data_IF_014486576344
#
_entry.id   IF_014486576344
#
_cell.length_a   1.000
_cell.length_b   1.000
_cell.length_c   1.000
_cell.angle_alpha   90.00
_cell.angle_beta   90.00
_cell.angle_gamma   90.00
#
_symmetry.space_group_name_H-M   'P 1'
#
loop_
_entity.id
_entity.type
_entity.pdbx_description
1 polymer ?
#
# COMPACT_ATOMS: atom_id res chain seq x y z
N UNK A 1 67.72 -34.61 5.35
CA UNK A 1 68.64 -36.02 4.90
C UNK A 1 67.23 -36.64 4.45
N UNK A 2 67.67 -37.08 3.15
CA UNK A 2 68.67 -37.52 2.26
C UNK A 2 69.13 -39.30 2.92
N UNK A 3 69.17 -40.10 2.38
CA UNK A 3 69.73 -40.65 0.68
C UNK A 3 68.80 -42.13 0.08
N UNK A 4 68.62 -41.81 -1.02
CA UNK A 4 68.91 -42.74 -1.89
C UNK A 4 68.97 -44.04 -1.94
N UNK A 5 68.88 -44.60 -3.42
CA UNK A 5 68.83 -44.29 -4.78
C UNK A 5 67.77 -44.82 -5.98
N UNK A 6 67.91 -44.55 -7.18
CA UNK A 6 67.26 -45.27 -8.41
C UNK A 6 68.39 -45.66 -9.51
N UNK A 7 68.00 -46.39 -10.31
CA UNK A 7 68.32 -46.38 -11.62
C UNK A 7 68.09 -48.15 -12.55
N UNK A 8 67.74 -48.58 -13.75
CA UNK A 8 68.23 -47.85 -14.85
C UNK A 8 67.41 -48.68 -15.98
N UNK A 9 67.02 -49.05 -17.01
CA UNK A 9 67.34 -48.04 -18.15
C UNK A 9 66.45 -48.70 -19.03
N UNK A 10 66.06 -47.48 -20.24
CA UNK A 10 65.45 -48.07 -21.96
C UNK A 10 65.06 -49.24 -22.49
N UNK A 11 63.92 -48.60 -23.47
CA UNK A 11 63.72 -47.88 -24.84
C UNK A 11 62.89 -47.67 -25.59
N UNK A 12 62.75 -47.34 -26.52
CA UNK A 12 61.76 -47.14 -27.75
C UNK A 12 60.09 -46.35 -27.98
N UNK A 13 60.25 -45.37 -28.55
CA UNK A 13 59.06 -45.32 -29.46
C UNK A 13 58.84 -45.70 -30.65
N UNK A 14 58.07 -45.20 -32.19
CA UNK A 14 56.92 -44.30 -31.92
C UNK A 14 56.34 -45.35 -33.22
N UNK A 15 54.75 -44.83 -33.24
CA UNK A 15 54.19 -44.53 -34.75
C UNK A 15 52.34 -43.67 -34.53
N UNK A 16 52.06 -43.75 -35.16
CA UNK A 16 50.51 -42.98 -35.80
C UNK A 16 49.62 -43.30 -35.79
N UNK A 17 48.13 -42.60 -36.04
CA UNK A 17 47.08 -42.96 -36.96
C UNK A 17 45.46 -42.40 -36.11
N UNK A 18 45.05 -41.65 -37.22
CA UNK A 18 44.04 -41.31 -36.49
C UNK A 18 42.64 -42.27 -36.87
N UNK A 19 41.72 -42.04 -36.38
CA UNK A 19 40.16 -41.00 -36.64
C UNK A 19 39.74 -40.02 -35.96
N UNK A 20 38.49 -39.73 -36.19
CA UNK A 20 37.52 -39.03 -36.62
C UNK A 20 36.69 -38.18 -36.80
N UNK A 21 35.54 -38.21 -37.02
CA UNK A 21 34.07 -37.26 -37.20
C UNK A 21 32.87 -38.11 -36.97
N UNK A 22 32.24 -37.62 -36.21
CA UNK A 22 30.86 -38.11 -36.01
C UNK A 22 29.97 -37.40 -35.71
N UNK A 23 29.11 -35.93 -36.30
CA UNK A 23 27.63 -35.66 -36.32
C UNK A 23 26.71 -35.61 -34.91
N UNK A 24 26.26 -34.48 -34.56
CA UNK A 24 25.02 -34.50 -33.50
C UNK A 24 23.67 -35.54 -34.28
N UNK A 25 23.43 -36.41 -33.39
CA UNK A 25 22.16 -36.84 -33.40
C UNK A 25 20.41 -36.17 -33.25
N UNK A 26 19.78 -36.54 -34.05
CA UNK A 26 18.41 -35.90 -33.71
C UNK A 26 17.20 -37.32 -34.06
N UNK A 27 17.18 -37.44 -32.93
CA UNK A 27 15.68 -38.25 -32.64
C UNK A 27 14.90 -37.71 -31.77
N UNK A 28 13.57 -37.79 -32.05
CA UNK A 28 12.53 -38.36 -33.15
C UNK A 28 11.33 -38.46 -32.85
N UNK A 29 10.25 -37.90 -33.45
CA UNK A 29 8.85 -38.59 -32.93
C UNK A 29 8.25 -38.59 -31.79
N UNK A 30 7.56 -37.53 -31.12
CA UNK A 30 6.08 -37.61 -30.26
C UNK A 30 5.00 -37.54 -31.07
N UNK A 31 4.05 -38.96 -31.10
CA UNK A 31 2.92 -39.31 -31.64
C UNK A 31 1.83 -40.29 -30.71
N UNK A 32 0.95 -39.34 -30.42
CA UNK A 32 -0.54 -39.97 -30.28
C UNK A 32 -1.37 -39.01 -29.56
N UNK A 33 -2.55 -39.54 -29.18
CA UNK A 33 -3.65 -39.78 -30.95
C UNK A 33 -4.95 -39.32 -30.69
N UNK A 34 -5.40 -39.10 -31.94
CA UNK A 34 -6.56 -38.02 -32.58
C UNK A 34 -8.00 -37.80 -31.18
N UNK A 35 -8.68 -37.32 -31.33
CA UNK A 35 -9.57 -36.47 -30.85
C UNK A 35 -10.90 -35.50 -31.39
N UNK A 36 -11.40 -36.32 -32.06
CA UNK A 36 -11.94 -35.25 -33.18
C UNK A 36 -13.28 -34.05 -32.12
N UNK A 37 -12.74 -32.68 -32.86
CA UNK A 37 -14.04 -31.36 -32.31
C UNK A 37 -14.31 -31.44 -33.91
N UNK A 38 -15.45 -30.69 -33.58
CA UNK A 38 -16.27 -29.80 -34.93
C UNK A 38 -15.57 -28.12 -34.75
N UNK A 39 -15.49 -27.82 -35.76
CA UNK A 39 -15.59 -26.35 -36.45
C UNK A 39 -16.43 -25.40 -35.42
N UNK A 40 -15.65 -24.26 -34.72
CA UNK A 40 -16.36 -23.14 -33.96
C UNK A 40 -17.42 -22.68 -34.77
N UNK A 41 -18.89 -22.80 -34.00
CA UNK A 41 -19.87 -21.82 -34.74
C UNK A 41 -19.69 -20.11 -33.89
N UNK A 42 -20.40 -19.13 -34.92
CA UNK A 42 -19.88 -17.75 -34.29
C UNK A 42 -21.32 -17.51 -33.78
N UNK A 43 -21.52 -17.93 -32.67
CA UNK A 43 -22.94 -17.40 -31.76
C UNK A 43 -22.55 -16.24 -31.32
N UNK A 44 -22.74 -15.33 -31.71
CA UNK A 44 -22.02 -13.75 -31.52
C UNK A 44 -23.63 -12.96 -31.64
N UNK A 45 -24.81 -13.43 -31.58
CA UNK A 45 -25.90 -12.99 -31.26
C UNK A 45 -26.55 -13.92 -29.35
N UNK A 46 -26.06 -12.88 -29.24
CA UNK A 46 -26.52 -13.24 -27.69
C UNK A 46 -27.05 -12.24 -26.24
N UNK A 47 -26.94 -11.29 -26.48
CA UNK A 47 -27.09 -10.18 -25.37
C UNK A 47 -27.49 -8.55 -25.73
N UNK A 48 -28.42 -8.33 -25.73
CA UNK A 48 -29.60 -6.91 -24.79
C UNK A 48 -30.97 -7.25 -25.69
N UNK A 49 -31.68 -6.31 -24.87
CA UNK A 49 -33.18 -6.20 -25.07
C UNK A 49 -33.90 -5.29 -24.57
N UNK A 50 -34.65 -4.88 -24.84
CA UNK A 50 -36.01 -3.76 -24.01
C UNK A 50 -35.68 -2.84 -25.03
N UNK A 51 -36.99 -1.77 -24.84
CA UNK A 51 -37.10 -1.01 -25.58
C UNK A 51 -37.81 0.64 -25.29
N UNK A 52 -36.93 1.38 -26.28
CA UNK A 52 -36.78 2.83 -25.64
C UNK A 52 -36.39 3.91 -26.93
N UNK A 53 -37.15 4.73 -27.75
CA UNK A 53 -36.67 5.69 -28.40
C UNK A 53 -35.83 6.21 -28.40
N UNK A 54 -34.96 6.12 -29.70
CA UNK A 54 -34.06 7.62 -29.49
C UNK A 54 -34.51 8.59 -31.21
N UNK A 55 -34.03 9.37 -30.55
CA UNK A 55 -34.80 10.91 -31.49
C UNK A 55 -34.03 11.39 -32.94
N UNK A 56 -34.93 11.53 -34.05
CA UNK A 56 -34.52 11.74 -34.86
C UNK A 56 -34.00 13.47 -34.91
N UNK A 57 -32.64 13.41 -34.56
CA UNK A 57 -31.53 14.29 -34.65
C UNK A 57 -30.60 14.23 -35.43
N UNK A 58 -29.63 15.46 -36.00
CA UNK A 58 -28.40 15.17 -37.19
C UNK A 58 -28.00 14.49 -37.86
N UNK A 59 -29.01 14.35 -38.97
CA UNK A 59 -28.87 14.43 -40.10
C UNK A 59 -28.41 15.19 -41.38
N UNK A 60 -26.81 15.39 -40.45
CA UNK A 60 -26.19 16.12 -40.97
C UNK A 60 -24.22 15.82 -40.69
N UNK A 61 -24.28 14.54 -40.63
CA UNK A 61 -22.90 14.29 -40.56
C UNK A 61 -22.60 13.80 -42.26
N UNK A 62 -21.03 14.32 -42.62
CA UNK A 62 -20.07 13.23 -43.48
C UNK A 62 -19.68 12.39 -43.08
N UNK A 63 -19.94 10.67 -44.05
CA UNK A 63 -19.73 9.36 -44.00
C UNK A 63 -18.09 9.42 -44.11
N UNK A 64 -17.33 9.91 -42.83
CA UNK A 64 -15.93 9.83 -42.88
C UNK A 64 -15.70 8.38 -43.41
N UNK A 65 -16.19 7.05 -43.25
CA UNK A 65 -15.64 6.28 -43.21
C UNK A 65 -16.44 5.22 -44.11
N UNK A 66 -17.32 5.58 -45.11
CA UNK A 66 -17.91 4.87 -46.11
C UNK A 66 -17.05 4.63 -47.71
N UNK A 67 -18.09 4.36 -48.72
CA UNK A 67 -17.35 4.09 -50.26
C UNK A 67 -16.90 5.61 -50.81
N UNK A 68 -17.37 6.45 -50.13
CA UNK A 68 -16.36 8.35 -50.70
C UNK A 68 -14.96 7.67 -50.47
N UNK A 69 -14.59 7.05 -49.68
CA UNK A 69 -13.15 7.20 -48.82
C UNK A 69 -12.06 7.36 -50.11
N UNK A 70 -11.92 6.69 -51.34
CA UNK A 70 -10.69 6.64 -52.23
C UNK A 70 -11.44 7.67 -53.55
N UNK A 71 -12.04 9.12 -52.99
CA UNK A 71 -11.84 10.20 -53.55
C UNK A 71 -11.00 10.91 -52.92
N UNK A 72 -10.60 10.78 -51.48
CA UNK A 72 -9.62 12.19 -51.12
C UNK A 72 -8.56 11.87 -51.34
N UNK A 73 -7.54 10.63 -51.76
CA UNK A 73 -6.71 10.30 -52.02
C UNK A 73 -6.15 10.47 -53.22
N UNK A 74 -6.98 11.24 -54.31
CA UNK A 74 -6.78 11.46 -55.40
C UNK A 74 -5.48 12.99 -55.50
N UNK A 75 -4.98 13.01 -55.78
CA UNK A 75 -3.62 13.76 -56.32
C UNK A 75 -4.09 15.32 -56.44
N UNK A 76 -4.24 16.62 -56.46
CA UNK A 76 -4.96 17.70 -56.83
C UNK A 76 -3.67 18.48 -57.71
N UNK A 77 -3.48 18.70 -58.32
CA UNK A 77 -2.18 19.18 -59.11
C UNK A 77 -2.28 20.91 -58.62
N UNK A 78 -3.14 21.22 -58.84
CA UNK A 78 -3.63 22.55 -58.03
C UNK A 78 -3.21 22.87 -56.83
N UNK A 79 -3.07 21.86 -55.96
CA UNK A 79 -3.14 22.01 -53.95
C UNK A 79 -1.11 21.28 -53.90
N UNK A 80 -1.54 20.77 -54.93
CA UNK A 80 0.05 19.76 -54.61
C UNK A 80 1.11 21.01 -55.39
N UNK A 81 0.84 21.86 -55.48
CA UNK A 81 2.03 23.09 -55.34
C UNK A 81 2.57 23.79 -54.35
N UNK A 82 3.21 23.76 -53.74
CA UNK A 82 4.05 24.79 -52.70
C UNK A 82 3.86 26.17 -53.42
N UNK A 83 3.05 27.15 -52.48
CA UNK A 83 3.11 28.80 -52.56
C UNK A 83 4.51 29.15 -52.49
N UNK A 84 4.81 29.54 -53.86
CA UNK A 84 6.20 30.40 -54.23
C UNK A 84 6.51 31.35 -53.35
N UNK A 85 5.73 32.12 -52.93
CA UNK A 85 6.35 33.44 -52.08
C UNK A 85 6.43 33.05 -50.14
N UNK A 86 8.02 33.29 -50.34
CA UNK A 86 8.22 32.71 -48.98
C UNK A 86 9.02 31.57 -48.69
N UNK A 87 9.08 30.81 -49.77
CA UNK A 87 10.08 29.93 -50.02
C UNK A 87 11.54 30.48 -50.65
N UNK A 88 12.37 29.88 -49.71
CA UNK A 88 14.11 30.27 -50.05
C UNK A 88 14.30 30.12 -51.12
N UNK A 89 15.32 30.52 -52.24
CA UNK A 89 16.10 30.04 -53.43
C UNK A 89 17.28 28.63 -53.20
N UNK A 90 17.29 27.62 -53.15
CA UNK A 90 18.19 26.58 -53.20
C UNK A 90 20.00 27.10 -53.63
N UNK A 91 19.51 28.27 -54.01
CA UNK A 91 21.24 28.98 -54.43
C UNK A 91 21.68 30.68 -52.96
N UNK A 92 21.17 30.85 -51.76
CA UNK A 92 21.13 31.80 -52.05
C UNK A 92 21.82 31.52 -49.88
N UNK A 93 23.36 31.70 -50.24
CA UNK A 93 23.90 31.27 -48.75
C UNK A 93 23.51 32.51 -47.55
N UNK A 94 22.45 32.18 -46.83
CA UNK A 94 22.07 32.91 -45.74
C UNK A 94 23.01 33.20 -44.88
N UNK A 95 22.91 34.77 -44.67
CA UNK A 95 24.21 35.03 -43.61
C UNK A 95 23.43 34.58 -42.50
N UNK A 96 24.42 34.11 -41.40
CA UNK A 96 24.00 33.66 -40.17
C UNK A 96 23.96 35.25 -39.33
N UNK A 97 22.68 35.06 -39.13
CA UNK A 97 21.92 36.49 -37.92
C UNK A 97 23.08 36.62 -36.90
N UNK A 98 23.89 38.08 -36.46
CA UNK A 98 24.98 38.14 -35.56
C UNK A 98 23.94 37.82 -34.05
N UNK A 99 24.53 37.84 -32.75
CA UNK A 99 23.64 37.64 -31.74
C UNK A 99 22.76 38.76 -31.44
N UNK A 100 23.18 40.24 -31.92
CA UNK A 100 22.70 41.48 -31.41
C UNK A 100 21.20 41.37 -32.60
N UNK A 101 21.66 40.87 -33.83
CA UNK A 101 20.12 41.03 -34.70
C UNK A 101 18.99 39.72 -34.26
N UNK A 102 19.84 38.85 -33.84
CA UNK A 102 18.67 37.98 -33.50
C UNK A 102 18.26 38.51 -32.34
N UNK A 103 18.26 38.82 -30.85
CA UNK A 103 18.05 39.42 -30.19
C UNK A 103 17.17 40.32 -30.20
N UNK A 104 17.18 41.06 -31.16
CA UNK A 104 16.21 42.43 -31.48
C UNK A 104 15.11 41.66 -32.51
N UNK A 105 15.45 40.43 -33.22
CA UNK A 105 14.33 40.05 -33.83
C UNK A 105 13.24 39.02 -32.83
N UNK A 106 13.83 38.48 -31.54
CA UNK A 106 13.43 38.09 -30.39
C UNK A 106 12.44 38.99 -29.88
N UNK A 107 12.80 39.87 -29.75
CA UNK A 107 12.73 41.10 -28.84
C UNK A 107 11.09 41.75 -30.03
N UNK A 108 10.70 41.91 -31.11
CA UNK A 108 10.12 42.29 -31.87
C UNK A 108 9.22 41.56 -31.87
N UNK A 109 9.42 40.14 -31.87
CA UNK A 109 8.29 38.73 -31.61
C UNK A 109 7.91 38.95 -30.81
N UNK A 110 8.45 38.85 -29.72
CA UNK A 110 8.02 39.05 -28.29
C UNK A 110 7.03 39.84 -27.77
N UNK A 111 7.12 41.17 -28.55
CA UNK A 111 6.23 42.26 -28.24
C UNK A 111 4.78 42.61 -29.56
N UNK A 112 5.18 41.72 -30.09
CA UNK A 112 3.87 41.27 -31.28
C UNK A 112 3.22 40.54 -30.76
N UNK A 113 3.76 39.37 -29.98
CA UNK A 113 3.08 38.45 -29.53
C UNK A 113 2.48 38.71 -27.86
N UNK A 114 2.68 39.55 -27.85
CA UNK A 114 2.11 40.39 -26.01
C UNK A 114 0.91 41.48 -26.75
N UNK A 115 0.95 41.49 -27.79
CA UNK A 115 -0.30 42.94 -28.20
C UNK A 115 -0.99 42.41 -29.00
N UNK A 116 -1.03 40.75 -30.23
CA UNK A 116 -1.91 39.65 -30.28
C UNK A 116 -2.41 38.67 -28.98
N UNK A 117 -2.08 39.15 -27.68
CA UNK A 117 -2.51 38.38 -26.71
C UNK A 117 -2.47 36.63 -26.80
N UNK A 118 -1.04 36.26 -27.89
CA UNK A 118 -0.73 34.66 -28.09
C UNK A 118 0.46 34.49 -27.01
N UNK A 119 0.11 34.70 -26.12
CA UNK A 119 0.77 34.19 -24.40
C UNK A 119 0.93 32.83 -24.33
N UNK A 120 2.04 31.99 -24.72
CA UNK A 120 2.34 30.78 -24.26
C UNK A 120 1.45 29.85 -24.31
N UNK A 121 1.15 29.09 -24.96
CA UNK A 121 1.41 27.09 -24.61
C UNK A 121 0.02 26.83 -24.06
N UNK A 122 -1.29 27.46 -23.75
CA UNK A 122 -2.33 26.87 -23.40
C UNK A 122 -3.52 27.02 -24.25
N UNK A 123 -3.72 25.59 -24.11
CA UNK A 123 -5.48 25.63 -25.16
C UNK A 123 -6.05 26.63 -25.48
N UNK A 124 -7.07 26.94 -26.17
CA UNK A 124 -7.56 28.18 -26.65
C UNK A 124 -9.58 27.55 -26.07
N UNK A 125 -9.00 28.74 -24.57
CA UNK A 125 -10.18 28.89 -23.48
C UNK A 125 -11.78 29.29 -24.10
N UNK A 126 -12.30 28.68 -24.83
CA UNK A 126 -13.65 29.62 -25.77
C UNK A 126 -14.04 28.31 -26.78
N UNK A 127 -14.64 27.37 -26.76
CA UNK A 127 -15.83 26.69 -26.97
C UNK A 127 -16.44 26.03 -25.40
N UNK A 128 -17.59 26.64 -25.41
CA UNK A 128 -18.41 26.12 -24.65
C UNK A 128 -19.71 27.05 -24.08
N UNK A 129 -20.75 26.58 -24.36
CA UNK A 129 -21.99 27.71 -24.15
C UNK A 129 -22.43 28.85 -23.23
N UNK A 130 -23.13 30.01 -23.72
CA UNK A 130 -23.87 31.04 -22.71
C UNK A 130 -25.03 30.96 -21.94
N UNK A 131 -24.36 31.20 -20.75
CA UNK A 131 -26.08 31.02 -19.83
C UNK A 131 -25.66 31.36 -18.55
N UNK A 132 -26.52 32.43 -17.99
CA UNK A 132 -26.47 32.77 -16.55
C UNK A 132 -25.13 33.91 -15.65
N UNK A 133 -25.93 34.73 -15.73
CA UNK A 133 -24.93 35.90 -14.64
C UNK A 133 -24.82 35.74 -12.65
N UNK A 134 -24.11 35.89 -12.34
CA UNK A 134 -24.17 36.68 -11.15
C UNK A 134 -22.40 36.38 -10.32
N UNK A 135 -22.43 37.59 -9.35
CA UNK A 135 -21.08 37.53 -8.25
C UNK A 135 -20.51 38.35 -8.91
N UNK A 136 -20.51 39.72 -8.26
CA UNK A 136 -19.52 40.03 -8.13
C UNK A 136 -18.23 40.05 -7.73
N UNK A 137 -17.55 41.40 -7.20
CA UNK A 137 -15.87 42.09 -6.95
C UNK A 137 -14.86 40.70 -5.68
N UNK A 138 -13.75 40.38 -6.07
CA UNK A 138 -12.57 40.29 -5.41
C UNK A 138 -11.30 41.14 -5.85
N UNK A 139 -10.93 41.95 -4.51
CA UNK A 139 -9.46 42.89 -4.42
C UNK A 139 -8.45 42.19 -4.52
N UNK A 140 -7.80 43.19 -5.66
CA UNK A 140 -6.02 42.36 -6.23
C UNK A 140 -4.76 42.77 -5.22
N UNK A 141 -5.41 42.36 -3.90
CA UNK A 141 -4.49 42.95 -2.72
C UNK A 141 -3.52 41.80 -2.20
N UNK A 142 -3.65 40.34 -2.61
CA UNK A 142 -3.04 39.35 -2.29
C UNK A 142 -1.83 39.37 -2.97
N UNK A 143 -1.27 40.45 -3.64
CA UNK A 143 -0.29 39.84 -4.62
C UNK A 143 1.06 40.68 -3.84
N UNK A 144 1.24 40.91 -3.35
CA UNK A 144 2.17 42.27 -2.42
C UNK A 144 2.83 41.33 -1.15
N UNK A 145 2.36 39.94 -0.98
CA UNK A 145 2.51 39.45 0.59
C UNK A 145 3.37 38.28 0.26
N UNK A 146 3.69 37.49 -1.03
CA UNK A 146 4.11 36.30 -1.30
C UNK A 146 5.97 36.81 -1.21
N UNK A 147 6.22 37.92 -1.65
CA UNK A 147 7.84 38.71 -1.84
C UNK A 147 8.25 38.78 -0.37
N UNK A 148 7.59 38.56 0.72
CA UNK A 148 7.97 38.98 1.89
C UNK A 148 8.53 37.20 3.09
N UNK A 149 8.23 36.38 2.49
CA UNK A 149 7.73 34.69 3.12
C UNK A 149 9.65 34.38 2.43
N UNK A 150 10.39 35.18 2.73
CA UNK A 150 11.80 34.29 2.01
C UNK A 150 12.90 34.56 3.55
N UNK A 151 12.34 34.22 4.88
CA UNK A 151 13.07 34.91 5.92
C UNK A 151 12.53 34.09 6.31
N UNK A 152 13.12 32.67 7.26
CA UNK A 152 13.23 31.55 8.26
C UNK A 152 12.24 31.64 9.40
N UNK A 153 10.95 30.52 8.90
CA UNK A 153 9.78 29.94 9.56
C UNK A 153 9.18 28.78 8.82
N UNK A 154 9.59 27.76 9.37
CA UNK A 154 8.24 26.42 9.08
C UNK A 154 6.74 26.67 8.18
N UNK A 155 6.92 25.92 6.72
CA UNK A 155 5.92 25.85 6.26
C UNK A 155 5.47 24.79 6.48
N UNK A 156 4.57 24.67 7.85
CA UNK A 156 3.40 24.28 7.66
C UNK A 156 2.38 24.41 6.89
N UNK A 157 1.73 23.76 5.95
CA UNK A 157 0.79 24.28 5.02
C UNK A 157 -0.28 24.50 5.29
N UNK A 158 -0.71 25.71 5.42
CA UNK A 158 -2.47 26.60 5.95
C UNK A 158 -3.37 25.12 5.35
N UNK A 159 -3.22 24.02 5.39
CA UNK A 159 -4.50 23.36 5.28
C UNK A 159 -5.81 24.06 5.69
N UNK A 160 -6.62 23.90 5.14
CA UNK A 160 -8.30 24.49 5.86
C UNK A 160 -8.69 23.14 6.79
N UNK A 161 -8.74 23.37 7.97
CA UNK A 161 -9.33 22.56 8.91
C UNK A 161 -10.58 22.10 8.23
N UNK A 162 -10.71 20.48 8.20
CA UNK A 162 -11.52 20.44 7.42
C UNK A 162 -12.41 19.70 8.76
N UNK A 163 -13.63 20.54 9.20
CA UNK A 163 -14.24 20.72 9.93
C UNK A 163 -15.42 19.32 9.96
N UNK A 164 -15.46 18.74 8.89
CA UNK A 164 -16.71 18.00 8.17
C UNK A 164 -16.03 16.77 7.22
N UNK A 165 -15.16 15.52 8.03
CA UNK A 165 -14.84 14.75 7.53
C UNK A 165 -15.63 13.55 6.75
N UNK A 166 -17.14 14.22 6.65
CA UNK A 166 -18.04 12.82 6.00
C UNK A 166 -18.52 13.61 4.64
N UNK A 167 -17.99 14.53 4.35
CA UNK A 167 -17.90 14.94 2.52
C UNK A 167 -16.46 13.95 2.32
N UNK A 168 -16.73 12.74 1.78
CA UNK A 168 -15.84 12.62 0.96
C UNK A 168 -15.77 13.08 -0.61
N UNK A 169 -16.60 13.97 -0.55
CA UNK A 169 -15.94 14.02 -2.07
C UNK A 169 -16.34 13.79 -3.51
N UNK A 170 -16.37 12.11 -3.09
CA UNK A 170 -16.57 11.01 -4.33
C UNK A 170 -15.59 10.65 -4.62
N UNK A 171 -14.62 10.56 -3.36
CA UNK A 171 -13.44 9.46 -3.26
C UNK A 171 -13.56 8.54 -2.43
N UNK A 172 -13.26 7.53 -2.57
CA UNK A 172 -13.55 5.71 -2.18
C UNK A 172 -12.39 6.20 -0.20
N UNK A 173 -13.13 5.67 0.75
CA UNK A 173 -12.59 5.66 2.10
C UNK A 173 -10.86 5.62 2.29
N UNK A 174 -10.00 4.44 1.51
CA UNK A 174 -8.99 4.54 1.40
C UNK A 174 -8.43 5.81 0.70
N UNK A 175 -8.63 6.53 -0.46
CA UNK A 175 -8.30 7.07 -0.91
C UNK A 175 -8.58 9.00 -0.11
N UNK A 176 -9.56 9.34 0.20
CA UNK A 176 -9.78 10.37 1.10
C UNK A 176 -8.49 10.19 1.97
N UNK A 177 -8.26 9.31 3.13
CA UNK A 177 -7.90 8.86 3.84
C UNK A 177 -6.31 9.12 3.69
N UNK A 178 -5.97 8.61 2.58
CA UNK A 178 -4.67 9.05 2.21
C UNK A 178 -4.41 10.50 1.69
N UNK A 179 -5.28 11.38 1.80
CA UNK A 179 -4.99 12.81 1.10
C UNK A 179 -4.60 13.77 2.30
N UNK A 180 -3.81 14.43 2.39
CA UNK A 180 -3.01 15.16 3.33
C UNK A 180 -3.93 15.87 4.10
N UNK A 181 -4.66 16.65 3.44
CA UNK A 181 -5.97 17.40 4.37
C UNK A 181 -6.45 16.24 5.56
N UNK A 182 -7.36 15.31 4.88
CA UNK A 182 -8.04 14.30 5.82
C UNK A 182 -7.31 13.79 6.65
N UNK A 183 -5.51 13.46 6.20
CA UNK A 183 -5.12 12.72 6.95
C UNK A 183 -4.34 13.35 8.23
N UNK A 184 -4.38 14.90 8.31
CA UNK A 184 -3.53 15.37 9.03
C UNK A 184 -5.22 15.96 10.12
N UNK A 185 -6.30 15.79 9.39
CA UNK A 185 -7.38 16.59 10.67
C UNK A 185 -7.52 14.75 11.62
N UNK A 186 -7.26 14.15 10.83
CA UNK A 186 -7.54 12.77 11.43
C UNK A 186 -6.46 12.28 12.79
N UNK A 187 -4.92 12.22 12.18
CA UNK A 187 -4.05 12.31 13.13
C UNK A 187 -4.61 14.04 14.14
N UNK A 188 -4.87 14.65 14.19
CA UNK A 188 -5.47 15.73 14.84
C UNK A 188 -6.57 15.32 16.24
N UNK A 189 -7.74 14.32 15.57
CA UNK A 189 -8.48 13.85 16.31
C UNK A 189 -7.80 12.54 16.85
N UNK A 190 -7.15 11.96 16.22
CA UNK A 190 -6.77 10.71 17.37
C UNK A 190 -6.07 11.19 18.54
N UNK A 191 -5.06 12.67 17.88
CA UNK A 191 -3.97 13.16 19.32
C UNK A 191 -5.19 13.50 20.65
N UNK A 192 -6.16 13.88 19.72
CA UNK A 192 -7.29 14.83 20.69
C UNK A 192 -8.02 13.78 21.78
N UNK A 193 -8.29 12.91 21.33
CA UNK A 193 -8.87 11.44 21.50
C UNK A 193 -8.29 11.03 22.75
N UNK A 194 -7.01 10.73 22.59
CA UNK A 194 -6.18 10.54 23.90
C UNK A 194 -5.71 10.97 24.50
N UNK A 195 -6.36 12.59 24.61
CA UNK A 195 -5.66 13.76 25.39
C UNK A 195 -7.40 14.09 26.37
N UNK A 196 -8.04 13.84 25.78
CA UNK A 196 -9.70 14.13 26.15
C UNK A 196 -10.43 12.91 26.88
N UNK A 197 -10.37 11.83 26.22
CA UNK A 197 -11.24 10.80 26.43
C UNK A 197 -11.13 10.89 28.11
N UNK A 198 -11.86 10.46 29.08
CA UNK A 198 -12.46 10.33 30.11
C UNK A 198 -14.03 9.21 29.88
N UNK A 199 -13.40 7.98 31.10
CA UNK A 199 -14.56 7.02 31.30
C UNK A 199 -15.79 8.04 31.95
N UNK A 200 -16.79 7.13 32.27
CA UNK A 200 -17.59 7.14 33.55
C UNK A 200 -17.19 7.59 34.52
N UNK A 201 -16.51 7.52 35.39
CA UNK A 201 -15.88 7.87 36.50
C UNK A 201 -15.17 9.19 36.64
N UNK A 202 -14.62 9.87 35.11
CA UNK A 202 -14.66 11.23 34.86
C UNK A 202 -12.86 10.78 34.91
N UNK A 203 -12.08 9.64 35.07
CA UNK A 203 -10.69 9.54 34.97
C UNK A 203 -10.55 9.48 33.05
N UNK A 204 -9.31 10.01 32.79
CA UNK A 204 -8.49 9.80 31.85
C UNK A 204 -7.51 8.18 31.11
N UNK A 205 -8.46 7.63 30.98
CA UNK A 205 -8.08 5.62 30.72
C UNK A 205 -6.69 6.19 30.33
N UNK A 206 -6.37 6.59 29.15
CA UNK A 206 -5.09 6.55 28.48
C UNK A 206 -4.58 7.44 28.76
N UNK A 207 -3.90 8.26 29.77
CA UNK A 207 -2.90 8.51 30.31
C UNK A 207 -2.48 7.49 31.37
N UNK A 208 -3.35 7.66 32.09
CA UNK A 208 -2.62 5.81 33.13
C UNK A 208 -2.11 4.45 31.91
N UNK A 209 -2.97 3.69 31.21
CA UNK A 209 -2.47 3.16 29.99
C UNK A 209 -1.07 3.45 29.53
N UNK A 210 -0.95 4.63 29.22
CA UNK A 210 0.48 5.23 28.47
C UNK A 210 1.60 5.27 29.84
N UNK A 211 1.13 5.51 30.92
CA UNK A 211 1.81 5.12 32.07
C UNK A 211 2.17 3.87 32.16
N UNK A 212 1.44 2.77 32.52
CA UNK A 212 1.89 2.04 32.39
C UNK A 212 2.46 1.04 31.65
N UNK A 213 2.14 1.10 30.45
CA UNK A 213 2.90 0.91 29.16
C UNK A 213 4.34 0.85 28.87
N UNK A 214 4.67 2.84 29.50
CA UNK A 214 6.16 3.30 29.10
C UNK A 214 6.52 2.88 30.91
N UNK A 215 6.02 1.62 31.96
CA UNK A 215 6.75 1.87 32.81
C UNK A 215 7.49 0.33 32.95
N UNK A 216 6.45 -0.34 32.01
CA UNK A 216 6.74 -1.86 31.41
C UNK A 216 7.79 -1.85 29.96
N UNK A 217 8.19 -0.77 29.49
CA UNK A 217 8.75 -0.45 27.82
C UNK A 217 8.13 -1.56 26.87
N UNK A 218 7.33 -1.30 27.41
CA UNK A 218 5.91 -1.63 26.11
C UNK A 218 5.98 -0.95 24.88
N UNK A 219 5.99 -1.50 23.22
CA UNK A 219 5.07 -0.76 22.18
C UNK A 219 3.96 -0.53 21.90
N UNK A 220 3.42 -1.46 23.00
CA UNK A 220 1.61 -1.66 22.24
C UNK A 220 0.67 -1.11 22.94
N UNK A 221 -0.23 0.02 22.53
CA UNK A 221 -1.05 0.63 22.94
C UNK A 221 -2.63 0.25 22.74
N UNK A 222 -3.08 -0.48 23.88
CA UNK A 222 -4.68 -0.83 23.49
C UNK A 222 -5.58 -0.10 23.81
N UNK A 223 -6.92 0.04 22.73
CA UNK A 223 -7.57 0.64 22.53
C UNK A 223 -9.08 0.32 22.54
N UNK A 224 -10.27 0.53 23.26
CA UNK A 224 -11.20 0.09 22.73
C UNK A 224 -11.66 0.75 21.58
N UNK A 225 -12.63 -0.31 20.75
CA UNK A 225 -13.36 0.43 19.62
C UNK A 225 -14.43 1.54 20.09
N UNK A 226 -14.76 0.74 21.07
CA UNK A 226 -16.50 1.59 21.48
C UNK A 226 -15.92 2.70 22.57
N UNK A 227 -15.31 2.64 23.08
CA UNK A 227 -14.73 4.36 23.12
C UNK A 227 -14.16 5.21 22.52
N UNK A 228 -14.19 4.98 21.49
CA UNK A 228 -13.73 5.37 20.06
C UNK A 228 -14.97 5.98 19.41
N UNK A 229 -16.00 4.90 19.49
CA UNK A 229 -16.86 5.26 18.26
C UNK A 229 -18.13 6.45 19.28
N UNK A 230 -18.02 5.96 20.88
CA UNK A 230 -18.67 7.03 21.76
C UNK A 230 -17.99 8.69 21.78
N UNK A 231 -17.19 9.03 20.63
CA UNK A 231 -16.16 10.43 20.68
C UNK A 231 -15.83 10.93 19.53
N UNK A 232 -15.40 9.78 18.40
CA UNK A 232 -15.68 9.89 16.96
C UNK A 232 -16.36 9.08 16.29
N UNK A 233 -17.31 8.92 15.80
CA UNK A 233 -18.53 8.04 15.17
C UNK A 233 -17.83 8.19 13.79
N UNK A 234 -17.29 8.90 13.29
CA UNK A 234 -16.46 9.55 11.69
C UNK A 234 -15.32 8.02 11.68
N UNK A 235 -14.72 8.16 12.17
CA UNK A 235 -13.38 7.63 12.81
C UNK A 235 -13.44 6.65 12.93
N UNK A 236 -14.45 6.00 14.46
CA UNK A 236 -15.02 4.90 13.85
C UNK A 236 -15.37 3.81 13.00
N UNK A 237 -16.16 4.81 12.05
CA UNK A 237 -16.94 4.28 10.21
C UNK A 237 -15.39 4.10 9.69
N UNK A 238 -14.80 4.91 9.75
CA UNK A 238 -13.81 4.54 8.85
C UNK A 238 -12.79 3.45 8.84
N UNK A 239 -12.25 3.14 10.08
CA UNK A 239 -11.35 2.27 11.00
C UNK A 239 -11.77 0.77 10.29
N UNK A 240 -12.66 -0.02 10.27
CA UNK A 240 -13.09 -0.86 9.63
C UNK A 240 -12.56 -1.10 7.71
N UNK A 241 -13.05 -0.14 7.07
CA UNK A 241 -12.87 -0.33 5.80
C UNK A 241 -11.29 0.16 5.27
N UNK A 242 -10.90 1.56 6.04
CA UNK A 242 -9.21 1.62 5.69
C UNK A 242 -8.70 1.44 7.14
N UNK A 243 -8.52 0.22 7.54
CA UNK A 243 -7.73 0.18 8.52
C UNK A 243 -5.99 0.40 8.57
N UNK A 244 -5.05 -0.35 7.01
CA UNK A 244 -4.26 -0.30 6.73
C UNK A 244 -3.51 1.41 7.25
N UNK A 245 -4.34 2.18 6.31
CA UNK A 245 -4.35 3.67 6.43
C UNK A 245 -4.20 4.11 7.73
N UNK A 246 -5.30 3.84 8.33
CA UNK A 246 -5.78 4.35 10.04
C UNK A 246 -5.16 4.43 10.66
N UNK A 247 -4.51 2.95 11.20
CA UNK A 247 -3.94 2.42 11.90
C UNK A 247 -2.14 2.80 11.72
N UNK A 248 -2.13 3.25 10.77
CA UNK A 248 -0.17 3.77 10.52
C UNK A 248 -0.46 5.78 11.02
N UNK A 249 -1.43 5.86 10.79
CA UNK A 249 -2.20 6.97 11.35
C UNK A 249 -2.46 7.37 12.79
N UNK A 250 -2.87 6.66 13.30
CA UNK A 250 -2.90 6.28 15.19
C UNK A 250 -1.41 6.05 15.79
N UNK A 251 -0.97 4.95 14.94
CA UNK A 251 0.84 4.74 15.47
C UNK A 251 1.32 6.07 15.67
N UNK A 252 1.41 7.08 14.37
CA UNK A 252 2.01 8.29 14.46
C UNK A 252 1.16 9.48 15.80
N UNK A 253 0.11 9.09 15.77
CA UNK A 253 -0.84 10.13 16.64
C UNK A 253 -0.37 9.53 18.44
N UNK A 254 -0.22 7.90 18.73
CA UNK A 254 0.37 7.74 19.83
C UNK A 254 1.66 7.82 20.06
N UNK A 255 2.81 7.60 19.42
CA UNK A 255 3.69 7.94 19.31
C UNK A 255 4.14 9.45 19.94
N UNK A 256 3.49 10.44 19.22
CA UNK A 256 3.67 11.74 19.74
C UNK A 256 3.14 12.16 21.02
N UNK A 257 1.68 11.79 21.43
CA UNK A 257 1.17 11.66 22.76
C UNK A 257 2.18 11.13 23.63
N UNK A 258 3.03 9.58 23.26
CA UNK A 258 3.51 9.48 24.29
C UNK A 258 4.90 10.04 24.74
N UNK A 259 5.79 10.66 23.55
CA UNK A 259 6.81 11.28 23.67
C UNK A 259 6.61 13.13 24.55
N UNK A 260 5.11 13.34 24.16
CA UNK A 260 5.04 14.42 24.68
C UNK A 260 4.76 14.36 26.07
N UNK A 261 4.54 13.19 26.77
CA UNK A 261 4.41 12.65 28.09
C UNK A 261 5.89 12.06 28.29
N UNK A 262 6.20 11.32 27.66
CA UNK A 262 7.65 11.04 28.02
C UNK A 262 8.97 11.29 27.49
N UNK A 263 9.53 12.76 26.93
CA UNK A 263 10.53 12.81 26.08
C UNK A 263 12.01 11.77 25.82
N UNK A 264 12.15 11.20 26.84
CA UNK A 264 13.25 9.80 26.79
C UNK A 264 12.56 9.14 26.21
N UNK A 265 11.50 8.62 25.49
CA UNK A 265 11.30 7.13 25.53
C UNK A 265 11.65 6.61 23.96
N UNK A 266 11.70 7.48 22.84
CA UNK A 266 12.59 7.78 21.91
C UNK A 266 13.64 6.67 21.76
N UNK A 267 14.90 6.45 23.16
CA UNK A 267 15.51 5.68 23.32
C UNK A 267 15.52 4.49 23.37
N UNK A 268 13.97 3.52 23.81
CA UNK A 268 13.78 2.37 23.92
C UNK A 268 13.15 1.83 22.75
N UNK A 269 11.78 2.80 22.38
CA UNK A 269 10.85 2.23 21.21
C UNK A 269 11.37 3.56 20.51
N UNK A 270 11.01 3.12 18.29
CA UNK A 270 10.79 4.21 18.02
C UNK A 270 9.63 4.20 17.33
N UNK A 271 8.95 3.49 17.57
CA UNK A 271 7.42 3.30 17.19
C UNK A 271 6.24 2.69 17.98
N UNK A 272 5.39 2.67 18.22
CA UNK A 272 4.11 2.45 18.94
C UNK A 272 2.91 1.93 17.83
N UNK A 273 2.47 0.86 18.76
CA UNK A 273 1.17 0.05 17.83
C UNK A 273 -0.22 0.16 18.32
N UNK A 274 -0.89 0.49 17.58
CA UNK A 274 -2.61 1.09 18.31
C UNK A 274 -3.13 -0.28 18.25
N UNK A 275 -2.99 -1.17 19.11
CA UNK A 275 -4.17 -2.30 19.36
C UNK A 275 -5.50 -2.51 19.52
N UNK A 276 -6.60 -2.78 18.38
CA UNK A 276 -8.00 -2.59 18.71
C UNK A 276 -8.53 -3.62 19.20
N UNK A 277 -9.08 -3.44 20.56
CA UNK A 277 -9.99 -4.28 21.08
C UNK A 277 -11.42 -4.18 20.80
N UNK A 278 -12.42 -5.21 21.38
CA UNK A 278 -13.63 -5.31 21.35
C UNK A 278 -14.25 -4.76 19.94
N UNK A 279 -14.10 -4.67 18.77
CA UNK A 279 -14.74 -4.46 17.48
C UNK A 279 -15.96 -4.94 17.44
N UNK A 280 -16.98 -4.56 16.87
CA UNK A 280 -18.47 -5.06 17.82
C UNK A 280 -18.99 -6.08 17.02
N UNK A 281 -18.55 -6.24 15.63
CA UNK A 281 -18.58 -7.76 14.87
C UNK A 281 -17.70 -8.86 15.51
N UNK A 282 -18.54 -9.73 15.60
CA UNK A 282 -17.55 -11.37 15.39
C UNK A 282 -18.08 -12.36 14.43
N UNK A 283 -17.06 -12.00 13.45
CA UNK A 283 -17.28 -13.14 12.59
C UNK A 283 -16.40 -14.50 12.86
N UNK A 284 -17.04 -15.25 11.93
CA UNK A 284 -16.73 -16.72 12.14
C UNK A 284 -15.74 -17.04 10.76
N UNK A 285 -14.83 -17.83 11.28
CA UNK A 285 -13.94 -18.01 9.78
C UNK A 285 -13.80 -18.54 8.90
N UNK A 286 -15.45 -19.26 8.84
CA UNK A 286 -16.13 -19.65 8.13
C UNK A 286 -17.05 -18.96 6.78
N UNK A 287 -17.63 -17.90 7.73
CA UNK A 287 -17.97 -16.26 6.76
C UNK A 287 -17.04 -15.92 6.21
N UNK A 288 -16.05 -15.66 6.42
CA UNK A 288 -15.11 -14.90 5.88
C UNK A 288 -15.63 -15.06 4.14
N UNK A 289 -15.58 -14.18 3.35
CA UNK A 289 -15.73 -14.01 2.03
C UNK A 289 -14.68 -12.71 1.37
N UNK A 290 -15.05 -12.85 0.14
CA UNK A 290 -14.40 -11.38 -1.03
C UNK A 290 -14.93 -10.22 -0.20
N UNK A 291 -15.94 -9.97 0.30
CA UNK A 291 -16.54 -8.53 0.91
C UNK A 291 -15.65 -7.88 1.82
N UNK A 292 -15.05 -9.17 3.08
CA UNK A 292 -14.33 -8.27 3.73
C UNK A 292 -12.61 -8.12 3.13
N UNK A 293 -12.02 -8.22 1.88
CA UNK A 293 -10.66 -8.12 1.51
C UNK A 293 -10.40 -6.58 2.14
N UNK A 294 -9.36 -6.26 2.92
CA UNK A 294 -8.40 -5.35 3.19
C UNK A 294 -9.28 -4.88 4.42
N UNK A 295 -10.63 -5.31 4.33
CA UNK A 295 -11.02 -4.70 5.77
C UNK A 295 -10.40 -5.27 7.16
N UNK A 296 -11.18 -4.61 8.37
CA UNK A 296 -10.95 -5.10 9.43
C UNK A 296 -11.98 -5.68 10.34
N UNK A 297 -11.68 -7.22 10.60
CA UNK A 297 -12.41 -8.32 11.27
C UNK A 297 -11.90 -8.67 12.48
N UNK A 298 -12.89 -9.14 13.21
CA UNK A 298 -13.07 -9.83 14.89
C UNK A 298 -13.03 -11.20 14.61
N UNK A 299 -12.92 -12.22 14.73
CA UNK A 299 -12.66 -13.64 14.71
C UNK A 299 -12.60 -14.65 15.95
N UNK A 300 -12.52 -15.23 16.31
CA UNK A 300 -12.34 -16.30 17.35
C UNK A 300 -12.73 -18.02 16.98
N UNK A 301 -11.30 -18.14 17.48
CA UNK A 301 -10.71 -19.74 17.13
C UNK A 301 -9.57 -20.39 17.70
N UNK A 302 -9.40 -21.57 17.87
CA UNK A 302 -8.04 -22.37 18.59
C UNK A 302 -6.87 -22.18 17.77
N UNK A 303 -5.87 -22.05 18.17
CA UNK A 303 -4.79 -22.00 17.36
C UNK A 303 -3.90 -23.46 17.36
N UNK A 304 -3.68 -23.78 15.93
CA UNK A 304 -3.52 -25.37 15.98
C UNK A 304 -2.11 -25.46 15.54
N UNK A 305 -1.63 -24.72 15.08
CA UNK A 305 0.15 -24.62 14.96
C UNK A 305 0.48 -23.40 14.82
N UNK A 306 1.88 -22.78 15.71
CA UNK A 306 2.94 -21.65 15.18
C UNK A 306 3.91 -21.95 14.54
N UNK A 307 4.70 -21.45 14.05
CA UNK A 307 6.14 -21.12 13.49
C UNK A 307 6.66 -20.74 14.86
N UNK A 308 8.00 -21.22 14.79
CA UNK A 308 8.80 -19.94 15.52
C UNK A 308 8.65 -18.38 15.47
N UNK A 309 9.12 -18.00 16.14
CA UNK A 309 9.87 -16.57 15.55
C UNK A 309 10.99 -16.33 14.61
N UNK A 310 11.07 -15.71 13.61
CA UNK A 310 12.03 -15.55 13.04
C UNK A 310 11.80 -13.50 12.23
N UNK A 311 13.12 -13.33 12.17
CA UNK A 311 13.86 -11.83 11.67
C UNK A 311 13.17 -12.00 10.42
N UNK A 312 12.47 -10.73 10.07
CA UNK A 312 11.56 -10.60 8.69
C UNK A 312 12.13 -9.27 8.44
N UNK A 313 12.62 -8.75 6.93
CA UNK A 313 13.40 -7.29 6.72
C UNK A 313 11.82 -6.57 6.70
N UNK A 314 12.13 -5.49 7.48
CA UNK A 314 11.06 -4.48 7.62
C UNK A 314 11.70 -2.88 6.92
N UNK A 315 12.77 -2.19 6.91
CA UNK A 315 13.22 -1.22 6.40
C UNK A 315 14.93 -1.98 5.85
N UNK A 316 14.96 -2.24 4.52
CA UNK A 316 15.83 -2.70 3.61
C UNK A 316 17.02 -1.62 3.11
N UNK A 317 18.03 -1.94 3.16
CA UNK A 317 19.11 -0.92 2.49
C UNK A 317 20.06 -1.85 1.65
N UNK A 318 19.97 -1.87 0.36
CA UNK A 318 21.00 -2.40 -0.76
C UNK A 318 22.54 -2.19 -0.73
N UNK A 319 23.86 -2.52 -0.89
CA UNK A 319 24.56 -1.77 -1.84
C UNK A 319 24.96 -2.19 -3.02
N UNK A 320 25.24 -1.38 -3.67
CA UNK A 320 25.62 -1.87 -5.19
C UNK A 320 26.95 -2.03 -5.55
N UNK A 321 27.65 -3.48 -5.53
CA UNK A 321 28.44 -3.84 -6.23
C UNK A 321 29.31 -3.50 -6.71
N UNK A 322 29.09 -2.21 -7.73
CA UNK A 322 29.58 -1.48 -8.60
C UNK A 322 30.72 -0.21 -8.48
N UNK A 323 29.91 -0.07 -7.24
CA UNK A 323 30.40 1.14 -6.41
C UNK A 323 30.63 1.71 -5.15
N UNK A 324 29.63 0.58 -4.42
CA UNK A 324 29.82 0.51 -3.10
C UNK A 324 28.89 1.55 -2.36
N UNK A 325 27.92 2.39 -3.19
CA UNK A 325 26.83 2.64 -2.79
C UNK A 325 25.52 2.23 -2.29
N UNK A 326 25.13 3.48 -0.97
CA UNK A 326 24.22 2.16 -0.17
C UNK A 326 22.48 2.77 -0.98
N UNK A 327 21.78 2.04 -1.52
CA UNK A 327 20.76 2.36 -2.02
C UNK A 327 19.25 2.03 -0.50
N UNK A 328 18.24 2.97 -0.71
CA UNK A 328 17.42 2.93 0.19
C UNK A 328 17.32 4.06 0.70
N UNK A 329 16.63 3.87 2.21
CA UNK A 329 15.71 3.16 2.46
C UNK A 329 14.58 2.78 1.40
N UNK A 330 14.23 1.07 1.94
CA UNK A 330 13.17 0.94 1.04
C UNK A 330 12.12 -0.08 2.32
N UNK A 331 10.70 0.38 2.38
CA UNK A 331 9.94 0.05 2.81
C UNK A 331 9.25 -1.83 2.45
N UNK A 332 9.33 -2.92 3.46
CA UNK A 332 9.50 -4.43 2.58
C UNK A 332 7.92 -4.28 3.05
N UNK A 333 7.28 -4.88 1.95
CA UNK A 333 5.95 -5.40 2.32
C UNK A 333 5.86 -6.56 2.36
N UNK A 334 4.92 -7.28 2.89
CA UNK A 334 4.72 -8.41 3.43
C UNK A 334 4.39 -9.41 1.98
N UNK A 335 4.26 -8.97 0.75
CA UNK A 335 3.43 -9.86 -0.38
C UNK A 335 4.71 -10.33 -1.51
N UNK A 336 5.79 -8.97 -1.61
CA UNK A 336 6.48 -8.81 -2.55
C UNK A 336 8.17 -8.37 -2.15
N UNK A 337 8.78 -9.30 -2.15
CA UNK A 337 10.76 -8.78 -2.46
C UNK A 337 10.47 -7.25 -2.88
N UNK A 338 10.77 -5.89 -2.26
CA UNK A 338 10.83 -4.79 -2.80
C UNK A 338 12.60 -4.64 -3.11
N UNK A 339 12.80 -5.11 -4.82
CA UNK A 339 13.84 -4.43 -5.53
C UNK A 339 14.33 -3.44 -5.89
N UNK A 340 15.76 -2.77 -5.90
CA UNK A 340 16.19 -1.31 -6.35
C UNK A 340 16.21 -1.65 -8.19
N UNK A 341 15.19 -0.33 -8.72
CA UNK A 341 15.25 -1.22 -10.14
C UNK A 341 16.79 -0.15 -10.56
N UNK A 342 17.20 0.81 -10.38
CA UNK A 342 19.06 0.81 -10.60
C UNK A 342 19.49 2.12 -9.42
N UNK A 343 21.21 2.27 -9.32
CA UNK A 343 21.80 2.69 -8.75
C UNK A 343 21.80 4.06 -9.35
N UNK A 344 21.17 4.99 -8.65
CA UNK A 344 21.71 6.62 -8.58
C UNK A 344 22.98 7.00 -9.16
N UNK A 345 24.01 6.74 -8.18
CA UNK A 345 25.06 7.14 -8.35
C UNK A 345 25.79 6.45 -10.05
N UNK A 346 25.57 5.12 -10.30
CA UNK A 346 26.57 4.59 -11.66
C UNK A 346 25.48 4.19 -12.60
N UNK A 347 24.14 4.90 -12.43
CA UNK A 347 22.75 4.13 -13.53
C UNK A 347 23.01 2.59 -13.39
N UNK A 348 23.46 1.93 -12.76
CA UNK A 348 23.53 0.23 -13.21
C UNK A 348 22.03 -0.49 -12.67
N UNK A 349 21.79 -1.30 -13.06
CA UNK A 349 20.79 -2.39 -12.58
C UNK A 349 21.16 -3.34 -11.64
N UNK A 350 22.20 -3.14 -11.36
CA UNK A 350 22.39 -4.39 -10.25
C UNK A 350 23.81 -4.94 -10.40
N UNK A 351 24.31 -5.87 -10.15
CA UNK A 351 23.57 -7.10 -9.08
C UNK A 351 23.62 -5.65 -7.65
N UNK A 352 22.68 -6.39 -6.78
CA UNK A 352 22.70 -5.76 -5.65
C UNK A 352 22.81 -6.64 -4.19
N UNK A 353 23.04 -6.35 -3.05
CA UNK A 353 22.84 -7.34 -2.04
C UNK A 353 22.82 -6.40 -1.22
N UNK A 354 21.93 -7.20 -0.03
CA UNK A 354 21.20 -6.29 1.19
C UNK A 354 22.23 -5.86 1.85
N UNK A 355 22.40 -4.82 2.46
CA UNK A 355 23.07 -4.43 3.67
C UNK A 355 22.84 -5.07 4.92
N UNK A 356 23.31 -5.95 5.43
CA UNK A 356 23.09 -6.45 7.13
C UNK A 356 23.72 -5.34 7.89
N UNK A 357 24.15 -4.25 7.68
CA UNK A 357 24.31 -3.37 8.91
C UNK A 357 23.49 -2.35 9.16
N UNK A 358 23.19 -2.18 8.20
CA UNK A 358 22.10 -0.94 8.04
C UNK A 358 20.54 -1.12 7.80
N UNK A 359 20.00 -2.29 7.80
CA UNK A 359 18.65 -2.99 7.33
C UNK A 359 18.33 -3.07 8.91
N UNK A 360 16.95 -2.60 8.83
CA UNK A 360 16.04 -2.75 10.11
C UNK A 360 15.30 -3.91 9.60
N UNK A 361 15.15 -5.12 10.85
CA UNK A 361 14.56 -6.31 11.27
C UNK A 361 13.66 -6.22 11.92
N UNK A 362 12.25 -6.56 11.90
CA UNK A 362 10.96 -6.99 12.53
C UNK A 362 10.71 -8.18 13.30
N UNK A 363 10.46 -8.50 14.25
CA UNK A 363 9.74 -10.49 14.44
C UNK A 363 8.76 -10.37 13.50
N UNK A 364 9.02 -12.00 13.06
CA UNK A 364 7.80 -12.31 12.21
C UNK A 364 7.42 -13.88 13.00
N UNK A 365 5.86 -14.22 13.07
CA UNK A 365 5.55 -15.55 13.43
C UNK A 365 4.22 -15.66 12.58
N UNK A 366 3.97 -17.01 11.82
CA UNK A 366 2.98 -16.85 11.19
C UNK A 366 2.08 -18.37 12.16
N UNK A 367 1.04 -18.26 12.46
CA UNK A 367 -0.04 -19.08 13.53
C UNK A 367 -1.40 -19.73 12.40
N UNK A 368 -1.44 -20.66 12.69
CA UNK A 368 -3.32 -21.26 12.07
C UNK A 368 -4.05 -21.00 12.84
N UNK A 369 -5.03 -20.24 12.75
CA UNK A 369 -5.94 -20.64 13.74
C UNK A 369 -7.76 -21.33 13.00
N UNK A 370 -7.92 -22.17 14.00
CA UNK A 370 -8.92 -22.96 13.43
C UNK A 370 -10.75 -22.27 14.26
N UNK A 371 -11.75 -23.05 13.25
CA UNK A 371 -12.84 -22.97 14.30
C UNK A 371 -12.90 -23.41 15.58
N UNK A 372 -13.44 -23.11 16.48
CA UNK A 372 -13.53 -23.37 17.82
C UNK A 372 -14.45 -25.20 17.64
N UNK A 373 -13.74 -26.42 18.64
CA UNK A 373 -15.35 -26.97 17.93
C UNK A 373 -15.82 -27.50 18.67
N UNK A 374 -16.76 -26.82 19.41
CA UNK A 374 -17.42 -26.72 20.39
C UNK A 374 -19.11 -25.41 19.34
N UNK A 375 -18.36 -25.04 18.55
CA UNK A 375 -18.85 -24.36 17.52
C UNK A 375 -19.63 -24.93 16.03
N UNK A 376 -18.56 -25.67 15.47
CA UNK A 376 -18.85 -26.62 14.62
C UNK A 376 -19.56 -27.12 14.38
N UNK A 377 -20.59 -26.93 13.68
CA UNK A 377 -22.06 -27.72 13.30
C UNK A 377 -21.61 -29.42 12.96
N UNK A 378 -22.39 -29.97 13.32
CA UNK A 378 -22.15 -31.30 13.51
C UNK A 378 -21.76 -31.99 12.79
N UNK A 379 -21.49 -33.04 12.03
CA UNK A 379 -20.80 -33.10 10.82
C UNK A 379 -19.96 -32.57 9.54
N UNK A 380 -19.77 -31.19 9.89
CA UNK A 380 -19.13 -30.62 9.17
C UNK A 380 -17.83 -30.99 9.61
N UNK A 381 -16.61 -30.53 8.75
CA UNK A 381 -15.07 -30.78 8.58
C UNK A 381 -15.07 -29.26 9.14
N UNK A 382 -14.20 -28.58 10.45
CA UNK A 382 -13.99 -27.40 10.68
C UNK A 382 -12.77 -27.08 9.42
N UNK A 383 -13.13 -25.84 9.59
CA UNK A 383 -11.82 -24.62 8.69
C UNK A 383 -11.30 -23.75 8.94
N UNK A 384 -10.08 -23.52 9.02
CA UNK A 384 -8.62 -22.95 9.64
C UNK A 384 -8.49 -21.92 8.10
N UNK A 385 -7.80 -20.94 8.55
CA UNK A 385 -6.52 -19.74 8.03
C UNK A 385 -5.31 -20.02 8.67
N UNK A 386 -4.29 -18.85 7.95
CA UNK A 386 -3.23 -18.80 8.37
C UNK A 386 -3.25 -16.95 8.88
N UNK A 387 -3.11 -16.95 9.99
CA UNK A 387 -2.69 -15.60 10.40
C UNK A 387 -0.89 -15.27 10.43
N UNK A 388 -0.68 -13.55 10.00
CA UNK A 388 0.55 -12.95 10.72
C UNK A 388 0.68 -12.54 11.86
N UNK A 389 1.51 -12.69 12.87
CA UNK A 389 1.69 -12.13 13.70
C UNK A 389 3.20 -11.09 14.16
N UNK A 390 3.61 -9.75 13.97
CA UNK A 390 4.68 -8.84 14.32
C UNK A 390 4.65 -8.40 15.26
N UNK A 391 6.03 -8.13 15.71
CA UNK A 391 6.85 -6.99 16.62
C UNK A 391 6.35 -7.65 17.79
N UNK A 392 5.45 -6.88 18.65
CA UNK A 392 5.17 -7.73 20.19
C UNK A 392 4.13 -8.56 19.81
N UNK A 393 3.43 -8.94 19.11
CA UNK A 393 2.23 -10.17 18.81
C UNK A 393 2.86 -11.55 18.81
N UNK A 394 4.29 -12.02 18.79
CA UNK A 394 4.98 -12.70 18.50
C UNK A 394 5.13 -14.00 19.64
N UNK A 395 4.96 -14.88 19.63
CA UNK A 395 4.90 -16.05 20.85
C UNK A 395 4.00 -15.54 22.02
N UNK A 396 2.78 -14.47 21.81
CA UNK A 396 1.76 -14.09 22.68
C UNK A 396 1.08 -15.20 22.80
N UNK A 397 0.31 -16.23 21.58
CA UNK A 397 -0.17 -17.32 21.57
C UNK A 397 0.57 -18.65 21.25
N UNK A 398 0.09 -20.11 21.78
CA UNK A 398 0.62 -21.55 22.15
C UNK A 398 -0.46 -22.01 21.44
N UNK A 399 -0.14 -23.08 20.55
CA UNK A 399 -1.13 -24.04 20.03
C UNK A 399 -1.66 -24.70 21.00
N UNK A 400 -2.98 -24.88 20.99
CA UNK A 400 -4.14 -25.05 21.97
C UNK A 400 -4.95 -23.97 22.64
N UNK A 401 -4.47 -22.64 22.58
CA UNK A 401 -4.93 -21.74 23.11
C UNK A 401 -5.92 -21.53 22.13
N UNK A 402 -7.27 -20.70 22.65
CA UNK A 402 -8.76 -19.86 22.46
C UNK A 402 -8.53 -18.86 22.36
N UNK A 403 -8.68 -17.95 21.02
CA UNK A 403 -8.24 -16.58 21.24
C UNK A 403 -9.89 -15.97 20.37
N UNK A 404 -9.50 -14.64 20.70
CA UNK A 404 -10.34 -13.81 19.85
C UNK A 404 -8.85 -12.72 18.88
N UNK A 405 -9.07 -12.69 17.53
CA UNK A 405 -8.03 -11.85 16.97
C UNK A 405 -8.99 -10.98 15.98
N UNK A 406 -8.36 -9.52 16.55
CA UNK A 406 -8.71 -8.49 15.41
C UNK A 406 -7.30 -8.08 14.00
N UNK A 407 -7.74 -8.37 13.17
CA UNK A 407 -6.59 -7.77 12.00
C UNK A 407 -7.62 -7.67 10.73
N UNK A 408 -6.94 -7.55 9.74
CA UNK A 408 -7.02 -6.84 8.38
C UNK A 408 -6.70 -8.53 7.70
N UNK A 409 -7.75 -9.16 7.05
CA UNK A 409 -8.04 -9.72 6.06
C UNK A 409 -8.10 -10.02 4.22
N UNK A 410 -6.29 -9.64 4.41
CA UNK A 410 -5.98 -9.86 3.16
C UNK A 410 -5.59 -10.68 2.52
N UNK A 411 -5.05 -10.69 1.28
CA UNK A 411 -4.88 -11.40 -0.07
C UNK A 411 -3.55 -11.42 -0.32
N UNK A 412 -2.85 -12.48 -0.88
CA UNK A 412 -1.40 -12.31 -1.69
C UNK A 412 -1.63 -13.34 -2.78
N UNK A 413 -0.69 -13.12 -3.89
CA UNK A 413 -0.87 -13.34 -5.33
C UNK A 413 -0.12 -14.88 -4.89
N UNK A 414 -0.42 -15.97 -4.96
CA UNK A 414 0.24 -17.44 -5.21
C UNK A 414 0.49 -17.84 -6.70
N UNK A 415 1.35 -17.78 -7.28
CA UNK A 415 1.31 -18.58 -8.68
C UNK A 415 1.21 -19.86 -8.72
N UNK A 416 1.66 -20.51 -7.36
CA UNK A 416 2.08 -22.27 -7.33
C UNK A 416 -0.05 -22.23 -7.22
N UNK A 417 -0.68 -21.52 -6.45
CA UNK A 417 -2.02 -21.90 -6.75
C UNK A 417 -2.60 -21.80 -7.65
N UNK A 418 -2.52 -20.52 -8.55
CA UNK A 418 -2.86 -20.46 -10.14
C UNK A 418 -2.46 -21.69 -10.77
N UNK A 419 -1.37 -22.30 -10.96
CA UNK A 419 -0.78 -23.34 -11.50
C UNK A 419 -1.61 -24.98 -10.93
N UNK A 420 -2.23 -24.82 -9.34
CA UNK A 420 -2.74 -26.04 -9.74
C UNK A 420 -4.37 -26.28 -9.74
N UNK A 421 -4.42 -24.97 -9.47
CA UNK A 421 -6.40 -24.71 -9.90
C UNK A 421 -7.02 -24.60 -11.31
N UNK A 422 -5.81 -23.64 -12.23
CA UNK A 422 -6.02 -23.00 -14.08
C UNK A 422 -7.01 -22.32 -13.87
N UNK A 423 -6.93 -21.59 -12.68
CA UNK A 423 -7.66 -19.74 -12.65
C UNK A 423 -6.73 -19.23 -11.82
N UNK A 424 -6.68 -18.40 -11.62
CA UNK A 424 -6.58 -16.92 -10.84
C UNK A 424 -6.74 -17.14 -9.48
N UNK A 425 -6.48 -18.06 -8.57
CA UNK A 425 -6.24 -18.12 -6.55
C UNK A 425 -5.64 -17.27 -6.18
N UNK A 426 -6.12 -16.16 -5.54
CA UNK A 426 -5.23 -15.55 -4.13
C UNK A 426 -5.24 -16.66 -3.23
N UNK A 427 -4.46 -16.45 -2.27
CA UNK A 427 -4.09 -16.85 -0.92
C UNK A 427 -4.46 -15.88 -0.36
N UNK A 428 -5.16 -16.35 0.90
CA UNK A 428 -5.74 -15.14 1.86
C UNK A 428 -5.09 -15.31 3.43
N UNK A 429 -4.62 -14.31 4.07
CA UNK A 429 -3.86 -14.49 5.36
C UNK A 429 -4.23 -13.25 6.22
N UNK A 430 -4.78 -13.35 7.85
CA UNK A 430 -5.63 -12.12 8.42
C UNK A 430 -3.73 -11.83 9.10
N UNK A 431 -3.73 -10.63 9.12
CA UNK A 431 -2.48 -9.33 9.81
C UNK A 431 -3.16 -9.54 11.07
N UNK A 432 -2.45 -10.00 11.77
CA UNK A 432 -2.98 -9.68 13.23
C UNK A 432 -2.94 -8.12 13.82
N UNK A 433 -3.93 -8.12 14.00
CA UNK A 433 -3.45 -6.21 15.05
C UNK A 433 -3.65 -6.35 16.30
N UNK A 434 -4.50 -7.15 16.81
CA UNK A 434 -4.37 -7.46 18.29
C UNK A 434 -5.04 -8.96 18.39
N UNK A 435 -4.82 -9.97 19.56
CA UNK A 435 -5.00 -11.05 19.92
C UNK A 435 -5.18 -10.67 21.29
N UNK A 436 -6.80 -11.39 21.92
CA UNK A 436 -6.89 -11.26 23.51
C UNK A 436 -7.31 -12.59 23.05
N UNK A 437 -6.58 -13.45 24.49
CA UNK A 437 -7.18 -14.73 25.10
C UNK A 437 -8.33 -14.88 25.53
N UNK A 438 -8.82 -16.38 25.76
CA UNK A 438 -9.83 -16.58 26.26
C UNK A 438 -10.07 -17.55 27.79
N UNK A 439 -8.77 -17.45 27.98
CA UNK A 439 -8.23 -17.83 29.46
C UNK A 439 -8.49 -17.20 30.45
N UNK A 440 -9.08 -17.53 31.24
CA UNK A 440 -9.35 -16.61 32.84
C UNK A 440 -8.20 -15.85 33.49
N UNK A 441 -6.74 -16.80 33.11
CA UNK A 441 -6.06 -15.76 33.73
C UNK A 441 -5.72 -14.52 33.38
N UNK A 442 -5.61 -14.05 31.92
CA UNK A 442 -6.09 -12.52 32.07
C UNK A 442 -6.70 -11.90 32.69
N UNK A 443 -8.08 -12.18 32.90
CA UNK A 443 -8.95 -11.05 34.05
C UNK A 443 -8.05 -10.87 35.35
N UNK A 444 -7.60 -11.78 35.70
CA UNK A 444 -6.84 -11.26 36.64
C UNK A 444 -5.79 -10.23 36.72
N UNK A 445 -5.06 -10.02 35.71
CA UNK A 445 -4.08 -8.95 35.08
C UNK A 445 -4.45 -7.92 34.92
N UNK A 446 -6.28 -7.74 34.42
CA UNK A 446 -7.12 -6.18 34.51
C UNK A 446 -7.66 -6.03 35.34
N UNK A 447 -7.90 -6.41 36.59
CA UNK A 447 -7.97 -5.81 38.09
C UNK A 447 -7.58 -4.37 38.10
N UNK A 448 -8.61 -3.75 38.07
CA UNK A 448 -8.44 -2.48 38.67
C UNK A 448 -7.53 -1.81 39.65
N UNK A 449 -7.34 -0.69 40.56
CA UNK A 449 -6.27 -0.44 42.05
C UNK A 449 -7.91 -0.35 42.68
N UNK A 450 -9.03 -0.42 42.12
CA UNK A 450 -10.53 0.02 42.92
C UNK A 450 -10.69 -1.50 43.18
N UNK A 451 -11.11 -2.48 42.00
CA UNK A 451 -11.26 -3.70 42.62
C UNK A 451 -10.27 -4.50 43.28
N UNK A 452 -8.98 -4.19 43.47
CA UNK A 452 -7.89 -4.55 44.32
C UNK A 452 -8.62 -4.35 45.44
N UNK A 453 -8.70 -2.61 45.78
CA UNK A 453 -9.39 -2.15 47.15
C UNK A 453 -10.88 -2.64 47.30
N UNK A 454 -11.94 -3.10 46.52
CA UNK A 454 -12.85 -3.54 47.19
C UNK A 454 -12.58 -5.28 47.57
N UNK A 455 -11.97 -6.03 47.15
CA UNK A 455 -10.86 -7.36 47.50
C UNK A 455 -10.39 -6.98 48.80
N UNK A 456 -9.56 -6.27 48.87
CA UNK A 456 -9.16 -5.68 50.19
C UNK A 456 -10.40 -5.24 51.14
N UNK A 457 -11.47 -4.86 50.70
CA UNK A 457 -12.46 -4.54 51.75
C UNK A 457 -13.34 -5.71 51.90
N UNK A 458 -13.51 -6.81 51.68
CA UNK A 458 -13.87 -7.97 51.26
C UNK A 458 -13.46 -9.14 52.25
N UNK A 459 -11.80 -9.04 52.25
CA UNK A 459 -11.12 -9.98 52.78
C UNK A 459 -10.97 -10.08 54.24
N UNK A 460 -11.60 -8.47 54.70
CA UNK A 460 -11.87 -8.04 56.22
C UNK A 460 -12.68 -8.67 56.62
N UNK A 461 -14.19 -8.85 55.90
CA UNK A 461 -15.65 -9.20 56.86
C UNK A 461 -15.04 -10.64 57.38
N UNK A 462 -15.99 -10.37 58.57
CA UNK A 462 -15.67 -11.24 59.43
C UNK A 462 -16.83 -12.92 59.01
N UNK A 463 -17.75 -12.67 57.96
CA UNK A 463 -18.72 -13.53 57.32
C UNK A 463 -18.06 -14.04 56.02
N UNK A 464 -16.61 -13.51 55.13
CA UNK A 464 -16.45 -13.54 54.08
C UNK A 464 -15.64 -15.16 53.75
N UNK A 465 -16.03 -16.05 54.47
CA UNK A 465 -16.38 -17.79 54.64
C UNK A 465 -17.27 -18.13 54.62
N UNK A 466 -18.59 -17.35 54.95
CA UNK A 466 -20.12 -17.93 54.43
C UNK A 466 -20.53 -16.99 52.98
N UNK A 467 -20.28 -16.09 52.78
CA UNK A 467 -20.13 -15.40 51.79
C UNK A 467 -19.75 -16.02 50.38
N UNK A 468 -18.62 -16.95 50.45
CA UNK A 468 -17.62 -17.35 49.59
C UNK A 468 -17.76 -19.14 49.30
N UNK A 469 -18.87 -19.67 49.72
CA UNK A 469 -19.61 -21.10 50.11
C UNK A 469 -20.85 -21.07 49.17
#
# INVERSE_FOLDING_TARGET
MASSPARRRQSNDPLTSSPGRSSRRTDALTSSPGRDLPPFEDESEGLLGTEAPLEEEEEDGEELIGDGMERDYRAIPELDTYEADGLALDDEDVEELTASQREAAERAMRQRDREAGRGLGRMRRGLLYDSDEEDEDRPTRKRRHVERATEDGEEDEMIESIENLEDLKGHSVREWVSMAGPRLEIHHRFKNFLRTHVDSHGHNVFKERISDMCKENRESLVVNYEDLAAREHVLAYFLPEAPAELLQIFDEAALEVVLAMYPKYDRITSHIHVRISHLPLVEELRSLRQLHLNQLIRTSGVVTSCTGVLPQLSMVKYNCNKCSFVLGPFAQSQNQEVKPGSCPECQSAGPFEVNMEETIYQNYQRIRIQESPGKVAAGRLPRSKDAILLADLVDSCKPGDEIELTGIYHNNYDGSLNTANGFPVFATVILANHIAKKDNKVAVGELTDEDVKMIISLSKDQQIGEKAS
#
